data_IF_533801402404
#
_entry.id   IF_533801402404
#
_cell.length_a   1.000
_cell.length_b   1.000
_cell.length_c   1.000
_cell.angle_alpha   90.00
_cell.angle_beta   90.00
_cell.angle_gamma   90.00
#
_symmetry.space_group_name_H-M   'P 1'
#
loop_
_entity.id
_entity.type
_entity.pdbx_description
1 polymer ?
#
# COMPACT_ATOMS: atom_id res chain seq x y z
N UNK A 1 28.34 -42.64 -12.01
CA UNK A 1 27.84 -41.64 -12.41
C UNK A 1 26.14 -41.13 -12.23
N UNK A 2 25.42 -42.29 -11.80
CA UNK A 2 23.81 -41.90 -10.99
C UNK A 2 23.70 -41.23 -10.27
N UNK A 3 24.94 -41.44 -9.20
CA UNK A 3 24.42 -40.78 -7.69
C UNK A 3 24.74 -39.40 -7.81
N UNK A 4 25.65 -38.70 -8.86
CA UNK A 4 26.22 -37.47 -8.59
C UNK A 4 24.76 -36.76 -9.58
N UNK A 5 24.25 -37.61 -10.38
CA UNK A 5 22.76 -37.28 -11.18
C UNK A 5 21.36 -37.13 -9.92
N UNK A 6 21.58 -37.88 -9.25
CA UNK A 6 20.46 -37.95 -8.30
C UNK A 6 20.94 -36.80 -6.93
N UNK A 7 21.94 -36.38 -6.61
CA UNK A 7 22.37 -35.45 -6.04
C UNK A 7 22.20 -33.97 -6.71
N UNK A 8 22.07 -34.06 -7.48
CA UNK A 8 21.81 -32.52 -8.43
C UNK A 8 20.38 -32.45 -8.83
N UNK A 9 20.18 -33.69 -8.86
CA UNK A 9 18.11 -33.33 -9.06
C UNK A 9 17.90 -32.96 -7.46
N UNK A 10 18.12 -33.33 -6.28
CA UNK A 10 17.67 -33.36 -5.00
C UNK A 10 17.95 -31.87 -4.97
N UNK A 11 19.31 -31.24 -5.07
CA UNK A 11 19.90 -29.78 -4.96
C UNK A 11 18.63 -28.73 -5.84
N UNK A 12 18.47 -29.18 -6.59
CA UNK A 12 17.66 -27.99 -7.76
C UNK A 12 16.02 -28.42 -7.20
N UNK A 13 15.40 -29.24 -6.56
CA UNK A 13 14.29 -29.60 -5.81
C UNK A 13 14.27 -29.05 -4.33
N UNK A 14 15.39 -29.04 -3.93
CA UNK A 14 15.65 -28.33 -2.60
C UNK A 14 15.50 -26.48 -2.58
N UNK A 15 15.78 -26.29 -3.46
CA UNK A 15 16.29 -24.75 -3.92
C UNK A 15 14.99 -24.25 -4.51
N UNK A 16 14.42 -24.75 -5.23
CA UNK A 16 13.06 -24.68 -5.81
C UNK A 16 12.24 -24.64 -5.10
N UNK A 17 11.77 -25.45 -3.45
CA UNK A 17 10.83 -25.46 -2.82
C UNK A 17 11.53 -24.09 -1.77
N UNK A 18 12.29 -23.63 -1.42
CA UNK A 18 13.24 -22.54 -0.82
C UNK A 18 12.71 -21.55 -0.85
N UNK A 19 12.66 -21.73 -2.80
CA UNK A 19 11.83 -19.57 -3.19
C UNK A 19 10.51 -19.84 -3.31
N UNK A 20 10.55 -21.20 -3.58
CA UNK A 20 8.66 -21.11 -3.64
C UNK A 20 7.97 -20.23 -2.24
N UNK A 21 8.67 -21.49 -1.12
CA UNK A 21 8.44 -20.72 0.42
C UNK A 21 8.59 -19.33 0.60
N UNK A 22 9.86 -18.83 0.04
CA UNK A 22 10.23 -17.19 0.49
C UNK A 22 9.24 -16.30 -0.61
N UNK A 23 8.50 -16.63 -1.95
CA UNK A 23 7.97 -16.01 -2.47
C UNK A 23 6.80 -15.84 -1.69
N UNK A 24 6.11 -17.45 -1.45
CA UNK A 24 4.62 -17.09 -0.48
C UNK A 24 4.97 -16.32 0.86
N UNK A 25 6.08 -16.16 1.61
CA UNK A 25 6.11 -15.37 2.38
C UNK A 25 6.56 -14.18 2.58
N UNK A 26 6.78 -13.45 1.22
CA UNK A 26 7.06 -12.07 0.80
C UNK A 26 5.81 -11.34 0.44
N UNK A 27 4.78 -12.72 -0.43
CA UNK A 27 3.40 -12.11 -0.63
C UNK A 27 2.68 -11.92 0.42
N UNK A 28 2.91 -13.06 1.55
CA UNK A 28 1.92 -12.62 2.60
C UNK A 28 2.30 -11.34 3.22
N UNK A 29 3.93 -11.16 3.48
CA UNK A 29 4.36 -9.46 4.54
C UNK A 29 3.55 -8.77 3.57
N UNK A 30 3.77 -8.49 2.39
CA UNK A 30 3.11 -7.17 1.49
C UNK A 30 1.91 -6.96 1.55
N UNK A 31 0.81 -7.87 1.93
CA UNK A 31 -0.29 -8.01 1.86
C UNK A 31 -0.81 -7.80 2.95
N UNK A 32 0.27 -8.06 4.47
CA UNK A 32 -0.50 -7.31 6.05
C UNK A 32 0.03 -6.47 5.76
N UNK A 33 0.70 -5.98 5.45
CA UNK A 33 1.84 -4.42 4.94
C UNK A 33 0.64 -3.13 4.33
N UNK A 34 0.19 -3.98 3.57
CA UNK A 34 -0.98 -3.27 2.37
C UNK A 34 -2.50 -3.21 3.67
N UNK A 35 -2.65 -3.84 4.28
CA UNK A 35 -4.10 -4.05 5.23
C UNK A 35 -3.43 -3.02 6.39
N UNK A 36 -2.58 -3.01 6.69
CA UNK A 36 -1.82 -2.11 7.70
C UNK A 36 -2.21 -0.67 7.30
N UNK A 37 -1.34 0.11 6.09
CA UNK A 37 -1.11 0.87 6.12
C UNK A 37 -2.76 1.36 5.45
N UNK A 38 -3.56 0.40 4.70
CA UNK A 38 -4.93 0.92 4.79
C UNK A 38 -6.20 1.32 6.19
N UNK A 39 -5.76 0.29 7.21
CA UNK A 39 -6.63 0.80 8.30
C UNK A 39 -6.05 2.23 8.88
N UNK A 40 -4.68 2.03 9.05
CA UNK A 40 -4.20 3.62 9.22
C UNK A 40 -4.88 4.74 8.51
N UNK A 41 -4.69 4.96 7.11
CA UNK A 41 -5.23 5.40 6.44
C UNK A 41 -6.66 6.29 6.66
N UNK A 42 -7.37 4.78 6.90
CA UNK A 42 -9.12 4.57 6.93
C UNK A 42 -9.80 5.43 8.42
N UNK A 43 -8.81 5.27 9.43
CA UNK A 43 -8.49 5.74 10.74
C UNK A 43 -8.51 7.24 10.66
N UNK A 44 -7.22 7.49 10.12
CA UNK A 44 -6.80 9.00 10.04
C UNK A 44 -7.83 9.86 9.06
N UNK A 45 -8.23 8.99 8.27
CA UNK A 45 -9.35 9.94 7.51
C UNK A 45 -11.01 10.41 8.28
N UNK A 46 -11.24 11.98 8.09
CA UNK A 46 -12.22 12.26 8.58
C UNK A 46 -13.77 11.86 7.51
N UNK A 47 -13.93 11.38 6.12
CA UNK A 47 -14.63 11.16 5.84
C UNK A 47 -15.55 9.57 5.98
N UNK A 48 -16.64 9.77 6.31
CA UNK A 48 -17.99 8.50 6.14
C UNK A 48 -17.77 7.42 5.36
N UNK A 49 -16.73 7.72 4.16
CA UNK A 49 -16.21 7.06 3.39
C UNK A 49 -14.96 6.20 3.56
N UNK A 50 -15.24 4.92 3.53
CA UNK A 50 -13.69 4.00 3.04
C UNK A 50 -13.41 4.10 1.82
N UNK A 51 -11.54 3.45 1.82
CA UNK A 51 -10.65 3.81 0.68
C UNK A 51 -10.15 2.16 1.17
N UNK A 52 -10.01 1.63 -0.45
CA UNK A 52 -9.41 0.26 -0.44
C UNK A 52 -7.98 0.80 -0.86
N UNK A 53 -6.76 0.09 -0.82
CA UNK A 53 -6.00 -0.22 -1.97
C UNK A 53 -5.64 -0.57 -2.71
N UNK A 54 -5.72 0.57 -4.28
CA UNK A 54 -5.78 0.37 -5.70
C UNK A 54 -5.03 -0.51 -5.81
N UNK A 55 -3.44 0.19 -5.68
CA UNK A 55 -2.41 0.21 -6.29
C UNK A 55 -1.10 0.87 -5.05
N UNK A 56 0.19 -0.13 -5.23
CA UNK A 56 1.38 0.35 -5.11
C UNK A 56 2.27 0.50 -6.07
N UNK A 57 2.43 2.03 -6.11
CA UNK A 57 3.33 2.51 -7.35
C UNK A 57 4.67 2.51 -7.21
N UNK A 58 5.55 2.16 -6.47
CA UNK A 58 6.99 2.08 -6.05
C UNK A 58 7.60 2.61 -4.66
N UNK A 59 8.56 2.20 -4.44
CA UNK A 59 9.08 2.35 -2.93
C UNK A 59 11.03 2.93 -3.38
N UNK A 60 10.76 3.60 -2.47
CA UNK A 60 12.32 4.76 -2.55
C UNK A 60 12.92 3.96 -1.07
N UNK A 61 14.25 3.96 -1.00
CA UNK A 61 14.70 4.21 0.05
C UNK A 61 15.74 4.81 0.39
N UNK A 62 15.82 5.28 1.68
CA UNK A 62 16.23 6.78 1.74
C UNK A 62 16.82 6.00 3.56
N UNK A 63 18.47 5.91 3.56
CA UNK A 63 19.19 5.39 4.79
C UNK A 63 18.14 3.83 5.27
N UNK A 64 17.75 4.67 6.79
CA UNK A 64 17.62 2.94 7.03
C UNK A 64 15.53 3.62 6.78
N UNK A 65 15.36 4.21 5.78
CA UNK A 65 13.56 4.37 5.66
C UNK A 65 12.96 4.15 4.24
N UNK A 66 12.07 3.29 4.06
CA UNK A 66 11.35 3.06 2.84
C UNK A 66 10.48 3.98 2.67
N UNK A 67 10.36 5.02 1.60
CA UNK A 67 9.11 5.57 1.13
C UNK A 67 8.53 4.85 0.11
N UNK A 68 7.39 4.61 0.56
CA UNK A 68 6.69 3.78 -0.36
C UNK A 68 5.38 4.50 -0.98
N UNK A 69 5.08 4.81 -2.09
CA UNK A 69 3.48 5.15 -2.68
C UNK A 69 2.79 4.57 -3.26
N UNK A 70 1.36 4.70 -2.62
CA UNK A 70 0.17 4.10 -2.39
C UNK A 70 -0.73 4.85 -3.22
N UNK A 71 -2.28 4.21 -4.10
CA UNK A 71 -2.66 4.78 -4.44
C UNK A 71 -4.35 3.83 -3.47
N UNK A 72 -4.76 4.84 -3.32
CA UNK A 72 -6.25 3.93 -2.72
C UNK A 72 -7.66 4.84 -3.53
N UNK A 73 -8.26 3.99 -3.90
CA UNK A 73 -9.80 4.14 -4.40
C UNK A 73 -11.43 3.97 -2.94
N UNK A 74 -11.97 4.87 -3.79
CA UNK A 74 -13.37 4.96 -2.52
C UNK A 74 -13.75 3.40 -2.68
N UNK A 75 -13.94 3.47 -1.71
CA UNK A 75 -15.15 1.49 -1.32
C UNK A 75 -16.56 2.27 -1.62
N UNK A 76 -17.18 0.55 -1.70
CA UNK A 76 -18.84 0.65 -1.37
C UNK A 76 -19.37 0.59 -0.33
N UNK A 77 -18.25 0.46 0.64
CA UNK A 77 -17.91 0.34 2.89
C UNK A 77 -18.14 1.60 3.08
N UNK A 78 -18.86 1.88 4.20
CA UNK A 78 -18.65 3.14 4.91
C UNK A 78 -18.51 2.64 5.86
N UNK A 79 -18.03 4.09 7.35
CA UNK A 79 -17.68 3.80 8.57
C UNK A 79 -19.02 3.40 9.37
N UNK A 80 -19.93 3.67 9.01
CA UNK A 80 -21.13 2.91 9.61
C UNK A 80 -21.72 1.76 10.01
N UNK A 81 -21.27 1.22 8.72
CA UNK A 81 -21.07 -0.52 8.62
C UNK A 81 -20.07 -1.35 9.08
N UNK A 82 -19.10 -0.76 9.20
CA UNK A 82 -17.67 -1.22 10.14
C UNK A 82 -16.93 -0.64 10.54
N UNK A 83 -15.88 -1.06 11.15
CA UNK A 83 -14.84 -0.74 11.69
C UNK A 83 -13.90 -0.74 10.18
N UNK A 84 -12.96 0.01 10.45
CA UNK A 84 -11.71 0.11 9.60
C UNK A 84 -11.09 -1.42 8.77
N UNK A 85 -10.41 -1.99 10.09
CA UNK A 85 -9.72 -3.20 9.98
C UNK A 85 -10.73 -4.73 9.41
N UNK A 86 -12.03 -4.29 9.19
CA UNK A 86 -12.98 -4.97 8.19
C UNK A 86 -13.06 -4.93 6.76
N UNK A 87 -12.67 -3.61 6.61
CA UNK A 87 -12.51 -3.07 5.17
C UNK A 87 -11.70 -3.74 4.18
N UNK A 88 -12.40 -5.04 4.04
CA UNK A 88 -11.40 -6.10 3.23
C UNK A 88 -12.05 -6.59 1.75
N UNK A 89 -11.99 -6.75 1.18
CA UNK A 89 -12.93 -7.74 -0.08
C UNK A 89 -13.11 -8.52 0.48
N UNK A 90 -13.08 -9.77 1.51
CA UNK A 90 -13.24 -11.14 1.85
C UNK A 90 -14.53 -10.91 2.63
N UNK A 91 -14.88 -9.43 3.07
CA UNK A 91 -15.92 -9.00 3.31
C UNK A 91 -17.17 -8.20 3.12
N UNK A 92 -16.82 -8.35 1.47
CA UNK A 92 -17.71 -7.27 0.88
C UNK A 92 -16.79 -6.02 0.24
N UNK A 93 -16.02 -5.64 0.85
CA UNK A 93 -15.71 -4.23 0.08
C UNK A 93 -14.51 -3.74 -1.07
N UNK A 94 -15.11 -2.95 -2.25
CA UNK A 94 -14.22 -3.24 -3.19
C UNK A 94 -14.51 -1.49 -3.50
N UNK A 95 -13.20 -1.43 -4.26
CA UNK A 95 -12.98 0.35 -4.89
C UNK A 95 -14.48 0.09 -6.11
N UNK A 96 -14.82 1.76 -6.02
CA UNK A 96 -16.48 2.19 -6.32
C UNK A 96 -15.76 1.41 -7.70
N UNK A 97 -16.90 1.45 -9.09
CA UNK A 97 -16.47 1.56 -10.41
C UNK A 97 -16.82 3.30 -10.98
N UNK A 98 -15.56 3.53 -10.35
CA UNK A 98 -15.68 5.26 -10.92
C UNK A 98 -14.09 5.73 -11.24
N UNK A 99 -13.47 6.47 -12.39
CA UNK A 99 -12.35 6.73 -12.43
C UNK A 99 -12.36 8.43 -12.68
N UNK A 100 -13.62 8.81 -11.53
CA UNK A 100 -13.70 10.27 -11.06
C UNK A 100 -11.81 10.11 -10.13
N UNK A 101 -11.43 11.48 -10.62
CA UNK A 101 -9.68 11.42 -9.61
C UNK A 101 -10.13 12.14 -8.10
N UNK A 102 -11.48 12.26 -8.07
CA UNK A 102 -12.18 12.49 -6.68
C UNK A 102 -12.75 11.43 -5.51
N UNK A 103 -12.59 10.20 -6.59
CA UNK A 103 -12.07 9.49 -5.89
C UNK A 103 -10.92 8.55 -5.45
N UNK A 104 -9.78 9.41 -5.79
CA UNK A 104 -8.82 8.46 -6.06
C UNK A 104 -7.88 9.34 -4.76
N UNK A 105 -7.01 8.40 -3.77
CA UNK A 105 -6.26 9.62 -3.02
C UNK A 105 -4.98 8.80 -3.24
N UNK A 106 -3.64 9.55 -3.22
CA UNK A 106 -2.44 8.99 -3.38
C UNK A 106 -1.47 9.63 -1.74
N UNK A 107 -1.08 8.39 -1.82
CA UNK A 107 -0.24 9.01 -0.56
C UNK A 107 1.30 8.29 -0.83
N UNK A 108 2.15 8.78 0.01
CA UNK A 108 3.40 8.86 0.30
C UNK A 108 4.02 8.12 2.18
N UNK A 109 4.21 7.09 1.72
CA UNK A 109 4.04 6.38 2.84
C UNK A 109 5.52 5.63 3.41
N UNK A 110 5.84 6.83 4.95
CA UNK A 110 7.32 6.60 5.40
C UNK A 110 7.33 4.94 6.34
N UNK A 111 8.05 4.14 6.16
CA UNK A 111 8.09 3.10 6.65
C UNK A 111 9.31 2.09 7.17
N UNK A 112 9.84 1.55 8.31
CA UNK A 112 11.75 1.28 8.48
C UNK A 112 11.08 -0.33 8.65
N UNK A 113 10.55 -1.48 7.34
CA UNK A 113 9.72 -2.47 7.46
C UNK A 113 8.49 -2.91 8.00
N UNK A 114 8.43 -3.29 9.10
CA UNK A 114 7.00 -3.70 9.63
C UNK A 114 6.51 -3.23 10.87
N UNK A 115 8.01 -3.45 11.55
CA UNK A 115 8.37 -3.57 13.38
C UNK A 115 7.65 -1.93 13.78
N UNK A 116 7.63 -0.71 12.85
CA UNK A 116 7.42 0.70 13.51
C UNK A 116 5.92 1.22 13.17
N UNK A 117 5.28 1.69 14.22
CA UNK A 117 3.69 1.91 13.94
C UNK A 117 3.91 3.50 12.78
N UNK A 118 3.15 3.14 11.90
CA UNK A 118 2.84 3.86 11.07
C UNK A 118 2.25 5.33 11.55
N UNK A 119 1.55 5.56 12.72
CA UNK A 119 1.14 6.51 13.08
C UNK A 119 2.25 7.02 14.26
N UNK A 120 3.54 6.91 14.25
CA UNK A 120 4.27 7.08 15.24
C UNK A 120 5.63 8.61 14.38
N UNK A 121 5.17 7.79 12.77
CA UNK A 121 6.23 8.71 11.87
C UNK A 121 5.70 9.35 10.57
N UNK A 122 4.32 9.03 10.46
CA UNK A 122 3.64 9.37 9.47
C UNK A 122 3.08 10.49 10.02
N UNK A 123 2.65 11.58 9.38
CA UNK A 123 1.61 12.63 9.16
C UNK A 123 0.63 12.84 7.59
N UNK A 124 -0.84 12.26 8.17
CA UNK A 124 -1.69 12.22 7.19
C UNK A 124 -1.79 13.49 6.05
N UNK A 125 -1.96 15.01 6.63
CA UNK A 125 -2.41 15.94 6.12
C UNK A 125 -0.87 16.21 5.31
N UNK A 126 -0.20 15.83 5.35
CA UNK A 126 1.31 15.90 4.52
C UNK A 126 1.24 15.11 4.22
N UNK A 127 1.35 13.57 3.97
CA UNK A 127 1.45 12.45 3.27
C UNK A 127 0.44 11.75 2.14
N UNK A 128 -0.54 12.28 2.10
CA UNK A 128 -2.21 12.27 1.59
C UNK A 128 -2.76 13.29 0.76
N UNK A 129 -2.95 13.30 -0.46
CA UNK A 129 -3.42 14.43 -1.34
C UNK A 129 -4.29 13.36 -2.04
N UNK A 130 -5.47 13.86 -2.67
CA UNK A 130 -6.01 13.64 -3.50
C UNK A 130 -5.65 13.76 -4.82
N UNK A 131 -6.09 12.55 -5.99
CA UNK A 131 -5.65 12.41 -7.56
C UNK A 131 -5.81 13.82 -8.44
N UNK A 132 -6.82 14.50 -7.96
CA UNK A 132 -7.59 15.82 -8.53
C UNK A 132 -6.24 17.06 -8.28
N UNK A 133 -5.43 16.89 -6.63
CA UNK A 133 -4.88 17.73 -6.81
C UNK A 133 -3.36 17.69 -7.65
N UNK A 134 -3.97 17.64 -8.75
CA UNK A 134 -2.14 17.56 -9.94
C UNK A 134 -1.25 18.58 -9.02
N UNK A 135 0.03 18.04 -9.56
CA UNK A 135 1.17 18.48 -9.20
C UNK A 135 0.97 20.24 -9.72
N UNK A 136 -0.08 20.74 -10.26
CA UNK A 136 0.31 22.41 -10.99
C UNK A 136 -0.35 22.87 -9.07
N UNK A 137 -1.14 22.35 -8.40
CA UNK A 137 -1.63 23.51 -7.22
C UNK A 137 -0.46 23.22 -6.61
N UNK A 138 0.47 22.27 -6.46
CA UNK A 138 1.67 22.45 -5.47
C UNK A 138 2.72 23.62 -6.31
N UNK A 139 3.14 23.76 -7.62
CA UNK A 139 3.60 24.38 -8.49
C UNK A 139 2.98 25.97 -7.84
N UNK A 140 1.64 25.82 -8.47
CA UNK A 140 1.14 27.26 -7.95
C UNK A 140 1.16 27.83 -6.44
N UNK A 141 1.27 27.00 -5.88
CA UNK A 141 1.53 26.83 -4.35
C UNK A 141 2.91 27.42 -4.09
N UNK A 142 4.10 27.18 -4.51
CA UNK A 142 5.08 27.69 -4.77
C UNK A 142 5.85 28.59 -5.08
N UNK A 143 4.81 28.59 -6.45
CA UNK A 143 5.45 30.01 -7.51
C UNK A 143 3.56 30.41 -7.67
N UNK A 144 3.14 31.07 -6.49
CA UNK A 144 2.12 32.20 -6.58
C UNK A 144 2.13 33.45 -7.34
N UNK A 145 3.20 33.23 -8.36
CA UNK A 145 2.90 34.58 -8.92
C UNK A 145 3.56 34.34 -10.73
N UNK A 146 3.33 33.57 -11.11
CA UNK A 146 3.14 33.06 -12.36
C UNK A 146 1.89 33.06 -12.95
N UNK A 147 1.50 34.44 -13.40
CA UNK A 147 0.58 34.85 -14.16
C UNK A 147 0.71 36.38 -14.05
#
# INVERSE_FOLDING_TARGET
>A
MITKRFLLISLIFSIRINICKAIITTEQILYTFQMMVQDWFNESQTSNCYYVVQKVKGTVLYEDFMSTEFEFKRSNCTKQQMPAHLVRREYGCFSINSEDLKHIMKCTILHKGFTVSLQSINNFAAQCHNADINALYEIEKLFPNIH
#
